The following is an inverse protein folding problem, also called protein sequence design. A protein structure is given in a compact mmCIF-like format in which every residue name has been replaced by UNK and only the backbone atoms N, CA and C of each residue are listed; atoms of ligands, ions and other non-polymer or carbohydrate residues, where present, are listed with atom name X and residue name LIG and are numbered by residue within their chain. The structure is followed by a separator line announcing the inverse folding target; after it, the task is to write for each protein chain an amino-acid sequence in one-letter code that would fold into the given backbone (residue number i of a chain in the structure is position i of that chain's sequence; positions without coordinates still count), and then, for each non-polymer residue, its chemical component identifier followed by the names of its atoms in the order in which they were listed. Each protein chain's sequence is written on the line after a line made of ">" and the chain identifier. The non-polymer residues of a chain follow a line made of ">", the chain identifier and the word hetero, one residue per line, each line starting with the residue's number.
data_IF_834753606693
#
_entry.id   IF_834753606693
#
_cell.length_a   1.000
_cell.length_b   1.000
_cell.length_c   1.000
_cell.angle_alpha   90.00
_cell.angle_beta   90.00
_cell.angle_gamma   90.00
#
_symmetry.space_group_name_H-M   'P 1'
#
loop_
_entity.id
_entity.type
_entity.pdbx_description
1 polymer ?
#
# COMPACT_ATOMS: atom_id res chain seq x y z
N UNK A 1 -8.92 0.14 -20.87
CA UNK A 1 -8.24 -0.62 -19.90
C UNK A 1 -9.04 -0.19 -18.58
N UNK A 2 -9.52 -0.65 -17.40
CA UNK A 2 -10.12 -0.38 -16.43
C UNK A 2 -9.27 -0.02 -15.24
N UNK A 3 -9.60 0.53 -14.31
CA UNK A 3 -8.66 0.76 -13.28
C UNK A 3 -8.86 -0.60 -12.00
N UNK A 4 -8.07 -1.27 -11.68
CA UNK A 4 -8.00 -1.78 -10.72
C UNK A 4 -7.97 -2.05 -8.66
N UNK A 5 -9.11 -2.10 -8.45
CA UNK A 5 -8.98 -2.09 -7.44
C UNK A 5 -8.72 -3.31 -6.01
N UNK A 6 -8.79 -3.46 -4.97
CA UNK A 6 -7.93 -4.50 -4.36
C UNK A 6 -8.98 -4.23 -2.94
N UNK A 7 -9.37 -5.00 -2.23
CA UNK A 7 -9.76 -5.20 -0.83
C UNK A 7 -8.63 -5.18 0.12
N UNK A 8 -8.52 -4.24 0.70
CA UNK A 8 -6.96 -4.31 1.81
C UNK A 8 -7.27 -4.39 3.33
N UNK A 9 -6.44 -4.29 4.07
CA UNK A 9 -6.28 -4.39 5.54
C UNK A 9 -5.19 -3.94 5.91
N UNK A 10 -5.28 -2.65 6.06
CA UNK A 10 -4.12 -1.55 6.66
C UNK A 10 -4.27 -1.67 8.90
N UNK A 11 -2.67 -2.12 8.85
CA UNK A 11 -3.24 -1.55 10.42
C UNK A 11 -1.57 -1.43 11.08
N UNK A 12 -1.63 -0.69 13.00
CA UNK A 12 -0.77 -0.21 12.98
C UNK A 12 -0.41 -1.43 13.53
N UNK A 13 1.53 -1.52 13.17
CA UNK A 13 1.71 -2.67 14.06
C UNK A 13 2.57 -2.48 15.52
N UNK A 14 3.03 -1.40 15.72
CA UNK A 14 3.08 -0.81 17.02
C UNK A 14 1.78 -0.76 18.37
N UNK A 15 0.64 -0.31 17.71
CA UNK A 15 -0.55 -0.49 18.45
C UNK A 15 -1.52 -1.91 17.93
N UNK A 16 -1.33 -2.85 18.38
CA UNK A 16 -2.07 -4.26 17.98
C UNK A 16 -3.73 -3.68 18.56
N UNK A 17 -3.72 -2.95 19.32
CA UNK A 17 -4.98 -2.69 20.15
C UNK A 17 -6.00 -1.73 19.38
N UNK A 18 -5.65 -1.29 18.38
CA UNK A 18 -6.24 -0.53 17.12
C UNK A 18 -6.97 -1.46 16.60
N UNK A 19 -8.30 -0.65 16.02
CA UNK A 19 -8.76 -2.04 14.75
C UNK A 19 -8.25 -1.47 13.62
N UNK A 20 -7.80 -2.91 12.92
CA UNK A 20 -7.09 -2.37 11.25
C UNK A 20 -8.25 -1.71 10.48
N UNK A 21 -7.62 -1.40 9.33
CA UNK A 21 -8.72 -0.64 8.32
C UNK A 21 -9.53 -0.90 7.41
N UNK A 22 -10.58 -1.80 7.03
CA UNK A 22 -10.59 -2.16 5.70
C UNK A 22 -10.88 -1.43 5.07
N UNK A 23 -10.34 -1.50 3.57
CA UNK A 23 -10.75 -0.33 2.49
C UNK A 23 -10.59 -1.20 1.01
N UNK A 24 -11.15 -0.70 -0.03
CA UNK A 24 -10.59 -0.86 -1.38
C UNK A 24 -9.54 0.20 -1.36
N UNK A 25 -8.54 -0.22 -2.29
CA UNK A 25 -7.34 0.24 -2.54
C UNK A 25 -7.25 0.30 -3.98
N UNK A 26 -6.92 1.44 -4.85
CA UNK A 26 -6.30 1.31 -5.93
C UNK A 26 -5.16 1.26 -6.12
N UNK A 27 -4.97 -0.13 -6.89
CA UNK A 27 -3.84 -0.75 -7.24
C UNK A 27 -3.39 -0.22 -8.66
N UNK A 28 -1.70 1.03 -8.35
CA UNK A 28 -1.28 1.60 -9.48
C UNK A 28 0.01 1.52 -8.89
N UNK A 29 0.62 0.44 -10.19
CA UNK A 29 1.69 0.35 -10.07
C UNK A 29 2.73 1.51 -10.59
N UNK A 30 2.33 2.34 -11.38
CA UNK A 30 2.74 3.75 -11.33
C UNK A 30 3.32 4.55 -10.60
N UNK A 31 2.56 4.07 -9.10
CA UNK A 31 3.05 4.78 -7.89
C UNK A 31 4.06 3.88 -7.35
N UNK A 32 4.79 4.65 -6.67
CA UNK A 32 5.84 3.77 -6.01
C UNK A 32 5.44 3.31 -4.54
N UNK A 33 4.86 3.71 -3.78
CA UNK A 33 4.49 3.95 -2.34
C UNK A 33 2.83 3.60 -1.91
N UNK A 34 2.99 3.16 -1.01
CA UNK A 34 1.85 2.87 -0.07
C UNK A 34 1.20 4.86 -0.13
N UNK A 35 -0.15 4.58 -0.81
CA UNK A 35 -0.21 6.09 -0.26
C UNK A 35 -1.52 6.79 0.66
N UNK A 36 -1.64 6.64 1.21
CA UNK A 36 -3.12 6.87 2.49
C UNK A 36 -3.74 8.07 3.02
N UNK A 37 -5.15 8.28 2.54
CA UNK A 37 -5.31 9.77 3.27
C UNK A 37 -5.07 9.76 4.72
N UNK A 38 -5.18 11.84 5.24
CA UNK A 38 -5.19 11.67 6.49
C UNK A 38 -6.01 11.09 7.36
N UNK A 39 -7.31 10.67 6.98
CA UNK A 39 -8.00 10.00 8.02
C UNK A 39 -7.48 8.64 8.18
N UNK A 40 -7.21 8.13 6.98
CA UNK A 40 -6.67 7.05 7.84
C UNK A 40 -5.42 6.62 8.77
N UNK A 41 -4.37 7.90 8.94
CA UNK A 41 -3.30 7.84 9.27
C UNK A 41 -3.66 8.70 10.56
N UNK A 42 -4.47 9.27 11.04
CA UNK A 42 -5.16 9.58 11.98
C UNK A 42 -5.62 8.61 12.72
N UNK A 43 -6.28 7.56 11.97
CA UNK A 43 -7.04 6.59 12.71
C UNK A 43 -6.41 5.45 13.38
N UNK A 44 -5.43 5.41 12.32
CA UNK A 44 -4.57 4.31 12.87
C UNK A 44 -3.70 4.47 13.95
N UNK A 45 -3.57 5.86 14.15
CA UNK A 45 -2.91 6.72 15.17
C UNK A 45 -0.48 6.46 14.55
N UNK A 46 -0.53 6.37 13.13
CA UNK A 46 0.38 6.04 12.35
C UNK A 46 1.85 7.72 12.91
N UNK A 47 2.47 6.82 13.12
CA UNK A 47 3.92 7.82 13.30
C UNK A 47 4.37 8.70 11.99
N UNK A 48 4.15 10.00 12.30
CA UNK A 48 5.07 10.88 11.70
C UNK A 48 6.57 11.02 11.39
N UNK A 49 7.23 10.24 11.06
CA UNK A 49 8.89 10.26 10.87
C UNK A 49 9.77 11.10 10.20
N UNK A 50 9.16 11.72 8.83
CA UNK A 50 9.77 12.74 8.35
C UNK A 50 8.60 13.12 6.82
N UNK A 51 8.93 14.39 6.81
CA UNK A 51 8.23 14.78 5.63
C UNK A 51 9.00 14.60 4.32
N UNK A 52 8.62 13.86 3.62
CA UNK A 52 9.20 13.83 1.90
C UNK A 52 8.46 14.47 0.94
N UNK A 53 9.25 15.41 0.00
CA UNK A 53 8.65 15.69 -1.38
C UNK A 53 8.23 14.40 -2.16
N UNK A 54 6.88 14.58 -2.82
CA UNK A 54 6.44 13.51 -3.60
C UNK A 54 6.29 14.77 -5.13
N UNK A 55 6.24 13.80 -6.12
CA UNK A 55 6.13 14.91 -7.60
C UNK A 55 4.39 14.25 -8.23
N UNK A 56 3.72 14.73 -8.10
CA UNK A 56 2.44 14.67 -9.09
C UNK A 56 2.08 14.21 -10.36
N UNK A 57 1.33 13.88 -10.97
CA UNK A 57 1.32 13.64 -12.41
C UNK A 57 1.26 15.10 -13.38
N UNK A 58 0.89 16.02 -12.50
CA UNK A 58 1.11 17.00 -12.52
C UNK A 58 1.70 18.07 -13.01
N UNK A 59 2.80 17.77 -12.41
CA UNK A 59 4.54 18.20 -12.42
C UNK A 59 4.50 19.07 -10.84
N UNK A 60 3.88 18.78 -10.16
CA UNK A 60 3.69 19.88 -8.52
C UNK A 60 4.54 18.86 -7.78
N UNK A 61 5.12 19.94 -6.68
CA UNK A 61 5.85 18.97 -6.03
C UNK A 61 5.67 19.05 -4.75
N UNK A 62 4.91 18.66 -3.58
CA UNK A 62 4.69 18.31 -2.68
C UNK A 62 5.11 17.88 -1.54
N UNK A 63 5.57 18.32 -0.61
CA UNK A 63 5.80 17.89 1.23
C UNK A 63 4.98 17.67 1.57
N UNK A 64 4.84 16.01 1.89
CA UNK A 64 3.99 15.23 2.66
C UNK A 64 4.64 14.21 3.97
N UNK A 65 3.66 13.95 4.77
CA UNK A 65 4.14 13.13 6.00
C UNK A 65 4.17 11.80 5.67
N UNK A 66 5.36 11.25 6.31
CA UNK A 66 5.93 10.06 5.89
C UNK A 66 5.00 9.54 6.80
N UNK A 67 4.78 8.18 6.91
CA UNK A 67 4.36 7.93 8.37
C UNK A 67 4.56 6.29 8.23
N UNK A 68 4.54 5.53 9.42
CA UNK A 68 4.77 3.77 9.86
C UNK A 68 5.79 3.65 10.85
N UNK A 69 5.18 2.57 11.20
CA UNK A 69 5.39 1.67 10.13
C UNK A 69 4.01 0.99 9.60
N UNK A 70 3.79 0.56 8.61
CA UNK A 70 2.35 0.14 8.52
C UNK A 70 2.47 -1.43 8.37
N UNK A 71 1.21 -2.06 8.32
CA UNK A 71 0.90 -3.69 8.03
C UNK A 71 -0.10 -3.33 7.04
N UNK A 72 -0.19 -3.71 5.81
CA UNK A 72 -0.75 -4.13 4.92
C UNK A 72 -0.83 -5.62 4.63
N UNK A 73 -1.99 -6.01 4.60
CA UNK A 73 -2.33 -7.30 4.46
C UNK A 73 -3.25 -7.67 3.15
N UNK A 74 -3.23 -8.46 2.29
CA UNK A 74 -3.81 -9.03 1.09
C UNK A 74 -3.92 -10.41 0.75
N UNK A 75 -5.49 -10.84 0.88
CA UNK A 75 -5.27 -12.63 0.93
C UNK A 75 -4.04 -13.27 1.85
N UNK A 76 -3.61 -14.09 1.49
CA UNK A 76 -2.73 -14.73 2.50
C UNK A 76 -1.50 -13.84 2.51
N UNK A 77 -0.80 -12.88 2.68
CA UNK A 77 0.10 -11.87 2.07
C UNK A 77 0.22 -10.63 3.14
N UNK A 78 1.12 -10.36 3.52
CA UNK A 78 1.03 -8.94 4.23
C UNK A 78 2.51 -8.43 4.08
N UNK A 79 2.88 -6.98 4.31
CA UNK A 79 3.70 -6.62 4.32
C UNK A 79 3.99 -5.39 5.58
N UNK A 80 5.02 -4.80 5.63
CA UNK A 80 5.33 -4.06 6.69
C UNK A 80 6.42 -2.84 5.36
N UNK A 81 5.34 -1.64 5.60
CA UNK A 81 6.03 -0.77 4.85
C UNK A 81 5.67 0.65 5.59
N UNK A 82 6.55 1.95 5.25
CA UNK A 82 6.28 3.11 5.48
C UNK A 82 4.81 3.57 4.08
N UNK A 83 4.40 4.38 4.25
CA UNK A 83 3.09 5.40 3.59
C UNK A 83 2.98 6.34 3.65
N UNK A 84 3.02 7.58 2.57
CA UNK A 84 3.24 8.88 2.40
C UNK A 84 1.49 9.48 2.61
N UNK A 85 1.15 10.73 2.97
CA UNK A 85 -0.10 10.74 3.56
C UNK A 85 -0.48 11.63 2.24
N UNK A 86 -1.27 11.39 1.53
CA UNK A 86 -1.90 12.10 0.53
C UNK A 86 -2.95 11.75 -0.20
N UNK A 87 -3.71 12.72 -1.04
CA UNK A 87 -4.80 12.44 -1.62
C UNK A 87 -6.44 11.91 -0.60
N UNK A 88 -7.10 11.52 -1.47
CA UNK A 88 -8.32 11.22 -0.27
C UNK A 88 -8.57 9.30 -0.33
N UNK A 89 -7.87 8.88 -1.56
CA UNK A 89 -8.32 7.07 -1.62
C UNK A 89 -6.59 6.83 -1.12
N UNK A 90 -6.89 5.21 -1.01
CA UNK A 90 -5.61 4.29 -0.74
C UNK A 90 -4.83 4.32 -2.51
N UNK A 91 -3.18 4.09 -2.28
CA UNK A 91 -3.00 3.69 -3.30
C UNK A 91 -2.36 3.17 -3.23
N UNK A 92 -2.51 1.81 -3.53
CA UNK A 92 -1.25 0.41 -3.45
C UNK A 92 0.06 0.59 -4.32
N UNK A 93 0.81 1.23 -4.60
CA UNK A 93 1.65 1.17 -4.91
C UNK A 93 2.83 -0.02 -5.25
N UNK A 94 3.90 0.22 -6.23
CA UNK A 94 4.83 -0.88 -6.15
C UNK A 94 5.46 -1.31 -5.24
N UNK A 95 6.10 -1.10 -4.38
CA UNK A 95 6.67 -1.49 -3.02
C UNK A 95 6.03 -2.32 -2.25
N UNK A 96 4.69 -2.11 -2.19
CA UNK A 96 4.21 -2.75 -1.38
C UNK A 96 3.54 -4.10 -1.74
N UNK A 97 3.54 -3.94 -3.72
CA UNK A 97 2.83 -5.13 -3.82
C UNK A 97 4.22 -5.99 -4.64
N UNK A 98 5.71 -5.43 -4.46
CA UNK A 98 6.84 -6.44 -4.89
C UNK A 98 7.14 -7.14 -3.41
N UNK A 99 6.97 -6.41 -2.19
CA UNK A 99 7.33 -7.16 -1.02
C UNK A 99 5.87 -8.08 -0.91
N UNK A 100 4.85 -8.13 -1.05
CA UNK A 100 3.88 -9.29 -0.83
C UNK A 100 3.97 -10.53 -2.27
N UNK A 101 4.67 -10.16 -3.07
CA UNK A 101 5.01 -10.68 -4.49
C UNK A 101 3.35 -10.95 -5.02
N UNK A 102 3.11 -9.69 -5.61
CA UNK A 102 1.25 -9.57 -6.09
C UNK A 102 2.27 -9.12 -7.30
N UNK A 103 1.01 -9.77 -7.92
CA UNK A 103 0.65 -9.66 -9.43
C UNK A 103 -0.76 -9.21 -10.00
N UNK A 104 -1.11 -8.48 -10.73
CA UNK A 104 -2.12 -8.32 -11.81
C UNK A 104 -2.52 -8.85 -12.86
N UNK A 105 -3.72 -10.07 -12.41
CA UNK A 105 -4.05 -11.13 -13.42
C UNK A 105 -4.14 -10.61 -14.88
N UNK A 106 -4.14 -10.74 -16.42
CA UNK A 106 -3.98 -9.83 -17.11
C UNK A 106 -5.62 -9.86 -17.67
N UNK A 107 -6.55 -10.98 -17.74
CA UNK A 107 -7.30 -11.24 -18.24
C UNK A 107 -8.28 -11.03 -17.34
N UNK A 108 -8.60 -11.01 -15.91
CA UNK A 108 -9.43 -10.56 -15.42
C UNK A 108 -8.89 -9.55 -14.56
N UNK A 109 -7.99 -8.79 -14.78
CA UNK A 109 -7.63 -7.39 -14.25
C UNK A 109 -7.51 -7.12 -12.49
N UNK A 110 -7.20 -8.40 -11.81
CA UNK A 110 -7.63 -8.86 -10.61
C UNK A 110 -5.97 -8.41 -10.13
N UNK A 111 -5.96 -7.97 -8.78
CA UNK A 111 -4.68 -8.62 -7.87
C UNK A 111 -4.76 -9.73 -7.28
N UNK A 112 -3.46 -10.45 -7.26
CA UNK A 112 -3.48 -12.19 -6.43
C UNK A 112 -2.44 -12.36 -5.90
N UNK A 113 -1.65 -13.01 -4.89
CA UNK A 113 -0.75 -13.76 -5.54
C UNK A 113 -0.64 -14.08 -5.99
N UNK A 114 1.08 -14.05 -6.44
CA UNK A 114 2.06 -14.47 -7.95
C UNK A 114 1.73 -16.24 -7.58
N UNK A 115 1.35 -16.59 -8.37
CA UNK A 115 0.99 -18.06 -8.72
C UNK A 115 1.67 -19.25 -8.68
N UNK A 116 3.28 -18.55 -9.18
CA UNK A 116 4.06 -19.46 -9.09
C UNK A 116 4.82 -19.44 -7.68
N UNK A 117 4.38 -18.42 -6.39
CA UNK A 117 4.83 -19.09 -5.11
C UNK A 117 3.09 -18.84 -5.02
N UNK A 118 2.75 -19.63 -4.57
CA UNK A 118 1.28 -19.96 -3.54
C UNK A 118 0.76 -19.22 -1.95
N UNK A 119 1.84 -20.06 -1.53
CA UNK A 119 1.99 -19.90 -0.04
C UNK A 119 2.76 -19.13 0.47
N UNK A 120 3.64 -18.17 0.01
CA UNK A 120 4.64 -17.12 0.58
C UNK A 120 5.31 -16.46 -0.22
N UNK A 121 5.36 -15.41 -0.01
CA UNK A 121 5.97 -14.31 -1.10
C UNK A 121 7.57 -14.93 -1.49
N UNK A 122 7.83 -15.03 -2.58
CA UNK A 122 9.42 -15.63 -3.00
C UNK A 122 10.15 -14.70 -3.66
N UNK A 123 11.37 -14.35 -3.30
CA UNK A 123 11.99 -13.58 -4.05
C UNK A 123 13.24 -13.70 -4.97
N UNK A 124 13.61 -13.35 -5.89
CA UNK A 124 15.30 -13.25 -6.77
C UNK A 124 16.53 -13.07 -5.79
N UNK A 125 17.24 -12.59 -5.51
CA UNK A 125 17.98 -12.22 -4.57
C UNK A 125 19.63 -12.77 -5.14
N UNK A 126 20.25 -11.48 -5.42
CA UNK A 126 21.26 -11.50 -6.99
C UNK A 126 22.74 -12.16 -5.81
#
# INVERSE_FOLDING_TARGET
>A
MGLTYANIKLSNPRNVALNPFESKALVDSGALMLCIPQNVATQLELEELEKRPVSTAHGTTLNVPYVGPVRADFDNRFCFVGAVVIGNEILLGALPMEDMDLVIHPASQKLMPNPLHPNKPSYTIK
#
